data_IF_506828218746
#
_entry.id   IF_506828218746
#
_cell.length_a   1.000
_cell.length_b   1.000
_cell.length_c   1.000
_cell.angle_alpha   90.00
_cell.angle_beta   90.00
_cell.angle_gamma   90.00
#
_symmetry.space_group_name_H-M   'P 1'
#
loop_
_entity.id
_entity.type
_entity.pdbx_description
1 polymer ?
#
# COMPACT_ATOMS: atom_id res chain seq x y z
N UNK A 1 9.52 7.14 -13.43
CA UNK A 1 10.46 6.30 -12.78
C UNK A 1 11.76 6.28 -12.67
N UNK A 2 12.08 6.57 -10.99
CA UNK A 2 13.85 6.97 -11.40
C UNK A 2 14.80 5.94 -11.74
N UNK A 3 15.67 6.58 -12.64
CA UNK A 3 16.54 5.46 -13.01
C UNK A 3 17.63 4.54 -11.94
N UNK A 4 17.55 5.26 -11.10
CA UNK A 4 18.43 4.79 -9.64
C UNK A 4 17.55 3.89 -8.99
N UNK A 5 18.09 2.84 -8.08
CA UNK A 5 17.18 2.33 -7.34
C UNK A 5 17.40 2.98 -6.13
N UNK A 6 16.03 3.10 -5.62
CA UNK A 6 15.98 4.17 -4.30
C UNK A 6 15.41 3.17 -3.11
N UNK A 7 15.15 3.33 -1.84
CA UNK A 7 14.80 2.52 -0.90
C UNK A 7 14.01 3.38 0.29
N UNK A 8 13.04 3.02 0.71
CA UNK A 8 12.74 4.20 1.17
C UNK A 8 12.88 4.04 3.09
N UNK A 9 13.74 3.09 3.51
CA UNK A 9 14.35 2.73 4.44
C UNK A 9 13.42 1.96 5.74
N UNK A 10 12.40 1.37 5.14
CA UNK A 10 11.27 0.88 6.19
C UNK A 10 11.86 0.34 7.17
N UNK A 11 12.34 -1.05 6.65
CA UNK A 11 13.16 -1.98 7.51
C UNK A 11 14.33 -1.19 8.52
N UNK A 12 15.25 -0.51 8.19
CA UNK A 12 15.97 0.18 8.60
C UNK A 12 15.41 1.29 9.98
N UNK A 13 14.41 1.79 9.40
CA UNK A 13 13.29 2.40 10.89
C UNK A 13 12.98 1.81 11.72
N UNK A 14 12.57 0.07 11.25
CA UNK A 14 11.66 -0.60 11.73
C UNK A 14 12.42 -1.23 13.12
N UNK A 15 13.68 -1.53 12.56
CA UNK A 15 15.09 -1.86 13.41
C UNK A 15 15.66 -0.98 14.47
N UNK A 16 15.62 0.30 13.95
CA UNK A 16 16.01 1.25 15.01
C UNK A 16 17.25 1.54 14.61
N UNK A 17 17.45 1.82 13.15
CA UNK A 17 18.92 1.91 12.22
C UNK A 17 18.75 3.62 11.83
N UNK A 18 18.29 4.33 12.62
CA UNK A 18 18.30 5.71 12.38
C UNK A 18 18.82 6.38 11.22
N UNK A 19 19.76 6.47 11.26
CA UNK A 19 21.15 7.12 10.70
C UNK A 19 21.26 6.44 9.35
N UNK A 20 20.98 5.06 9.21
CA UNK A 20 21.23 4.25 7.62
C UNK A 20 19.69 4.96 7.40
N UNK A 21 18.33 4.71 8.00
CA UNK A 21 17.60 5.29 7.32
C UNK A 21 17.79 6.57 6.72
N UNK A 22 17.87 7.57 7.37
CA UNK A 22 18.29 8.96 7.25
C UNK A 22 18.96 9.07 5.99
N UNK A 23 20.01 8.28 5.71
CA UNK A 23 20.90 8.67 4.74
C UNK A 23 20.12 7.86 3.41
N UNK A 24 19.25 7.15 3.55
CA UNK A 24 18.33 6.81 2.76
C UNK A 24 17.51 7.13 2.35
N UNK A 25 16.65 8.13 2.90
CA UNK A 25 15.90 9.26 2.94
C UNK A 25 16.39 10.33 2.19
N UNK A 26 17.95 10.53 2.64
CA UNK A 26 18.35 11.68 2.04
C UNK A 26 18.33 11.49 0.66
N UNK A 27 19.47 10.51 0.21
CA UNK A 27 19.34 9.99 -1.71
C UNK A 27 17.83 10.04 -2.00
N UNK A 28 16.84 10.21 -1.25
CA UNK A 28 15.90 9.92 -2.29
C UNK A 28 15.13 11.44 -2.68
N UNK A 29 15.64 12.10 -1.33
CA UNK A 29 15.34 13.91 -1.73
C UNK A 29 16.08 14.53 -3.01
N UNK A 30 17.84 14.12 -2.93
CA UNK A 30 18.90 14.32 -3.92
C UNK A 30 18.38 14.10 -4.92
N UNK A 31 17.79 12.90 -5.25
CA UNK A 31 17.55 11.86 -6.83
C UNK A 31 16.46 12.51 -6.91
N UNK A 32 15.05 12.79 -6.40
CA UNK A 32 13.92 13.49 -6.80
C UNK A 32 13.77 15.14 -6.47
N UNK A 33 15.02 15.44 -6.27
CA UNK A 33 14.73 16.77 -6.21
C UNK A 33 14.33 17.69 -7.09
N UNK A 34 14.76 17.47 -8.24
CA UNK A 34 13.62 18.45 -9.70
C UNK A 34 12.60 18.24 -9.80
N UNK A 35 11.92 17.37 -9.49
CA UNK A 35 10.43 16.37 -9.85
C UNK A 35 9.49 16.95 -8.53
N UNK A 36 10.43 16.70 -7.36
CA UNK A 36 9.76 17.53 -5.84
C UNK A 36 9.70 19.11 -6.51
N UNK A 37 10.82 20.18 -6.84
CA UNK A 37 10.79 21.50 -7.50
C UNK A 37 9.54 21.88 -7.92
N UNK A 38 9.28 21.17 -9.12
CA UNK A 38 8.21 20.76 -10.36
C UNK A 38 7.12 20.53 -10.00
N UNK A 39 6.79 20.22 -8.46
CA UNK A 39 5.25 19.72 -8.24
C UNK A 39 4.87 18.06 -8.55
N UNK A 40 5.47 17.41 -9.15
CA UNK A 40 5.05 16.31 -9.86
C UNK A 40 4.31 15.29 -8.84
N UNK A 41 3.49 14.84 -9.05
CA UNK A 41 2.75 13.98 -7.94
C UNK A 41 4.02 12.68 -7.88
N UNK A 42 4.30 11.86 -6.59
CA UNK A 42 5.03 11.04 -6.63
C UNK A 42 3.76 10.02 -6.11
N UNK A 43 3.75 9.07 -7.12
CA UNK A 43 2.56 8.08 -6.98
C UNK A 43 3.48 6.43 -6.90
N UNK A 44 3.02 5.45 -5.71
CA UNK A 44 3.51 4.30 -4.74
C UNK A 44 2.72 3.71 -4.88
N UNK A 45 2.90 2.24 -4.73
CA UNK A 45 2.49 0.81 -4.68
C UNK A 45 2.15 0.42 -3.34
N UNK A 46 3.14 0.91 -2.26
CA UNK A 46 3.22 0.56 -1.65
C UNK A 46 2.79 0.72 -0.28
N UNK A 47 2.02 0.79 0.12
CA UNK A 47 1.50 1.51 1.45
C UNK A 47 2.74 2.20 2.67
N UNK A 48 3.35 0.98 2.89
CA UNK A 48 4.36 0.73 3.86
C UNK A 48 5.40 1.77 3.66
N UNK A 49 5.85 1.55 2.14
CA UNK A 49 7.10 2.68 1.77
C UNK A 49 6.36 3.94 2.05
N UNK A 50 4.70 4.39 0.94
CA UNK A 50 4.57 5.44 1.49
C UNK A 50 4.59 6.26 2.83
N UNK A 51 4.25 5.65 3.46
CA UNK A 51 3.70 6.14 4.80
C UNK A 51 5.39 6.59 5.58
N UNK A 52 6.34 6.44 5.30
CA UNK A 52 7.12 6.56 5.67
C UNK A 52 7.68 8.40 4.95
N UNK A 53 7.36 8.76 3.65
CA UNK A 53 6.93 10.07 3.40
C UNK A 53 6.35 10.80 3.79
N UNK A 54 5.09 10.61 4.79
CA UNK A 54 4.22 11.33 4.82
C UNK A 54 4.32 11.24 6.60
N UNK A 55 5.73 10.07 7.68
CA UNK A 55 4.96 10.40 8.69
C UNK A 55 7.00 10.31 8.78
N UNK A 56 7.68 9.26 8.99
CA UNK A 56 8.96 8.89 9.19
C UNK A 56 10.03 10.05 8.86
N UNK A 57 9.86 10.53 7.72
CA UNK A 57 10.71 11.56 6.71
C UNK A 57 10.59 13.15 7.47
N UNK A 58 9.35 13.45 7.91
CA UNK A 58 9.27 14.71 8.35
C UNK A 58 9.61 14.61 9.95
N UNK A 59 9.77 13.27 10.82
CA UNK A 59 10.40 13.11 11.61
C UNK A 59 11.89 13.30 12.27
N UNK A 60 12.18 12.81 10.66
CA UNK A 60 13.59 12.43 10.51
C UNK A 60 13.89 13.96 9.95
N UNK A 61 13.48 14.96 9.29
CA UNK A 61 14.09 15.73 8.42
C UNK A 61 12.80 16.70 9.03
N UNK A 62 12.92 17.67 10.01
CA UNK A 62 11.57 17.93 10.35
C UNK A 62 11.76 19.42 9.87
N UNK A 63 12.87 20.53 9.63
CA UNK A 63 12.96 21.81 8.81
C UNK A 63 13.33 21.70 7.38
N UNK A 64 13.30 20.61 7.06
CA UNK A 64 13.83 20.27 5.26
C UNK A 64 12.72 20.62 4.34
N UNK A 65 12.90 21.66 3.63
CA UNK A 65 11.92 22.40 2.85
C UNK A 65 11.57 21.04 1.98
N UNK A 66 12.72 20.19 1.30
CA UNK A 66 11.82 19.23 0.18
C UNK A 66 11.30 18.24 0.93
N UNK A 67 11.58 17.42 2.13
CA UNK A 67 10.74 16.70 2.44
C UNK A 67 9.53 17.19 2.83
N UNK A 68 9.56 18.44 3.10
CA UNK A 68 8.05 19.09 3.61
C UNK A 68 6.90 18.82 2.13
N UNK A 69 7.49 19.38 1.29
CA UNK A 69 6.89 19.17 -0.26
C UNK A 69 6.48 18.13 -0.87
N UNK A 70 7.98 16.92 -0.39
CA UNK A 70 7.86 15.54 -1.11
C UNK A 70 6.40 14.81 -0.08
N UNK A 71 6.44 15.37 1.06
CA UNK A 71 5.19 14.74 1.86
C UNK A 71 3.86 14.69 1.26
N UNK A 72 3.72 16.00 0.45
CA UNK A 72 2.15 16.93 0.34
C UNK A 72 1.89 16.23 -1.17
N UNK A 73 3.34 15.63 -2.08
CA UNK A 73 3.31 15.25 -3.19
C UNK A 73 2.74 13.44 -3.58
N UNK A 74 3.34 13.36 -2.33
CA UNK A 74 3.13 11.56 -1.99
C UNK A 74 1.88 11.04 -2.07
N UNK A 75 1.33 10.08 -2.99
CA UNK A 75 0.09 9.66 -3.04
C UNK A 75 -0.26 7.85 -3.42
N UNK A 76 -1.05 7.57 -3.00
CA UNK A 76 -1.23 6.13 -3.10
C UNK A 76 -2.08 5.87 -4.34
N UNK A 77 -2.14 4.95 -5.38
CA UNK A 77 -2.46 4.65 -6.09
C UNK A 77 -3.47 5.44 -6.34
N UNK A 78 -4.42 4.36 -5.58
CA UNK A 78 -6.29 4.78 -5.42
C UNK A 78 -6.67 6.86 -5.41
N UNK A 79 -5.31 7.02 -4.44
CA UNK A 79 -5.83 8.76 -4.20
C UNK A 79 -5.17 9.34 -5.59
N UNK A 80 -4.13 8.73 -6.26
CA UNK A 80 -3.90 9.66 -7.70
C UNK A 80 -5.22 9.44 -8.26
N UNK A 81 -5.80 8.01 -9.08
CA UNK A 81 -6.54 8.19 -10.19
C UNK A 81 -7.54 8.96 -9.53
N UNK A 82 -8.32 8.72 -8.17
CA UNK A 82 -9.60 9.67 -7.75
C UNK A 82 -9.28 11.42 -7.51
N UNK A 83 -8.45 11.58 -8.15
CA UNK A 83 -7.86 12.98 -7.87
C UNK A 83 -8.27 13.65 -9.52
N UNK A 84 -7.61 12.36 -10.37
CA UNK A 84 -7.77 12.96 -11.95
C UNK A 84 -9.49 13.17 -12.13
N UNK A 85 -9.82 14.79 -12.89
CA UNK A 85 -10.62 15.16 -13.45
C UNK A 85 -11.46 14.11 -14.33
N UNK A 86 -10.66 13.79 -15.37
CA UNK A 86 -11.11 13.06 -16.14
C UNK A 86 -11.12 11.88 -16.78
N UNK A 87 -10.55 11.21 -15.73
CA UNK A 87 -10.42 9.56 -15.89
C UNK A 87 -11.94 8.86 -15.90
N UNK A 88 -11.60 8.49 -17.00
CA UNK A 88 -13.48 7.21 -17.15
C UNK A 88 -12.87 5.79 -16.59
N UNK A 89 -13.27 5.33 -15.77
CA UNK A 89 -13.10 3.99 -14.76
C UNK A 89 -13.52 3.46 -15.63
N UNK A 90 -12.44 2.03 -15.79
CA UNK A 90 -13.39 1.06 -17.26
C UNK A 90 -14.60 -0.03 -15.82
N UNK A 91 -15.28 -0.38 -16.32
CA UNK A 91 -16.47 -1.47 -15.77
C UNK A 91 -15.81 -2.65 -15.67
N UNK A 92 -14.94 -3.39 -14.36
CA UNK A 92 -15.20 -4.87 -14.12
C UNK A 92 -16.20 -5.46 -13.24
N UNK A 93 -16.92 -4.91 -12.45
CA UNK A 93 -18.13 -5.79 -11.66
C UNK A 93 -17.30 -6.78 -10.95
N UNK A 94 -18.18 -6.75 -10.26
CA UNK A 94 -18.32 -8.50 -9.16
C UNK A 94 -18.03 -8.26 -7.66
N UNK A 95 -17.32 -9.22 -6.45
CA UNK A 95 -17.49 -9.13 -5.07
C UNK A 95 -16.24 -8.91 -5.23
N UNK A 96 -15.86 -8.17 -3.85
CA UNK A 96 -14.49 -7.99 -3.35
C UNK A 96 -14.35 -8.06 -1.77
N UNK A 97 -13.64 -8.61 -1.13
CA UNK A 97 -13.35 -8.36 0.16
C UNK A 97 -11.72 -7.66 0.13
N UNK A 98 -11.84 -6.67 0.65
CA UNK A 98 -10.90 -5.53 0.98
C UNK A 98 -10.11 -5.63 1.99
N UNK A 99 -8.63 -6.14 1.82
CA UNK A 99 -7.91 -5.77 3.50
C UNK A 99 -6.77 -4.45 3.40
N UNK A 100 -7.33 -3.54 4.11
CA UNK A 100 -6.08 -2.20 4.13
C UNK A 100 -5.20 -2.75 5.05
N UNK A 101 -3.99 -2.09 4.33
CA UNK A 101 -2.63 -2.26 4.82
C UNK A 101 -3.36 -1.14 6.53
N UNK A 102 -1.98 -1.87 7.42
CA UNK A 102 -2.48 -0.89 8.97
C UNK A 102 -1.51 1.04 8.41
N UNK A 103 -0.92 0.47 7.70
CA UNK A 103 -0.27 1.98 7.37
C UNK A 103 -0.96 3.13 6.60
N UNK A 104 -1.51 1.99 5.81
CA UNK A 104 -2.52 2.71 4.92
C UNK A 104 -3.61 3.00 5.69
N UNK A 105 -4.44 2.26 6.56
CA UNK A 105 -5.58 2.74 7.28
C UNK A 105 -5.31 4.03 8.06
N UNK A 106 -3.92 4.00 9.01
CA UNK A 106 -3.52 5.27 9.89
C UNK A 106 -3.09 6.36 8.87
N UNK A 107 -2.60 6.61 8.02
CA UNK A 107 -2.21 7.49 7.60
C UNK A 107 -2.59 8.03 6.15
N UNK A 108 -3.49 7.18 5.42
CA UNK A 108 -4.20 7.81 4.03
C UNK A 108 -5.40 7.46 3.77
N UNK A 109 -6.29 6.95 4.82
CA UNK A 109 -7.38 5.84 4.90
C UNK A 109 -7.43 5.18 4.02
N UNK A 110 -9.19 4.52 3.88
CA UNK A 110 -9.53 3.32 3.16
C UNK A 110 -10.36 3.93 1.96
N UNK A 111 -10.99 5.57 2.37
CA UNK A 111 -11.98 6.06 1.35
C UNK A 111 -12.04 6.43 -0.04
N UNK A 112 -10.50 6.36 -0.34
CA UNK A 112 -10.34 6.97 -1.50
C UNK A 112 -10.51 5.53 -2.83
N UNK A 113 -9.97 4.41 -1.81
CA UNK A 113 -9.58 2.99 -2.51
C UNK A 113 -10.75 2.28 -2.73
N UNK A 114 -11.59 2.40 -1.33
CA UNK A 114 -13.13 2.04 -1.62
C UNK A 114 -14.14 2.79 -2.49
N UNK A 115 -13.87 3.74 -3.15
CA UNK A 115 -14.27 4.53 -3.75
C UNK A 115 -13.85 4.52 -5.31
N UNK A 116 -12.73 4.48 -5.20
CA UNK A 116 -12.07 3.27 -7.25
C UNK A 116 -12.42 2.10 -7.13
N UNK A 117 -13.10 1.40 -6.04
CA UNK A 117 -13.58 0.03 -6.35
C UNK A 117 -14.86 0.29 -6.68
N UNK A 118 -15.70 0.93 -5.96
CA UNK A 118 -17.28 1.33 -6.43
C UNK A 118 -16.91 2.15 -8.10
N UNK A 119 -15.76 2.53 -8.52
CA UNK A 119 -16.17 3.18 -10.03
C UNK A 119 -15.89 2.17 -10.96
N UNK A 120 -15.08 1.20 -10.49
CA UNK A 120 -14.77 -0.36 -11.59
C UNK A 120 -15.90 -0.75 -11.37
N UNK A 121 -17.45 -0.71 -10.34
CA UNK A 121 -18.30 -1.67 -10.62
C UNK A 121 -18.53 -2.64 -10.01
N UNK A 122 -17.42 -2.66 -8.89
CA UNK A 122 -17.09 -3.52 -7.73
C UNK A 122 -17.83 -3.38 -6.49
N UNK A 123 -18.43 -4.78 -6.06
CA UNK A 123 -19.08 -4.34 -4.49
C UNK A 123 -18.14 -5.02 -4.03
N UNK A 124 -17.43 -3.58 -3.07
CA UNK A 124 -16.29 -4.07 -2.18
C UNK A 124 -16.75 -3.66 -0.98
N UNK A 125 -16.15 -4.91 -0.33
CA UNK A 125 -16.32 -4.87 1.88
C UNK A 125 -15.06 -5.12 2.07
N UNK A 126 -15.23 -4.39 3.38
CA UNK A 126 -13.78 -4.32 4.19
C UNK A 126 -13.77 -5.91 5.18
N UNK A 127 -13.12 -6.40 5.06
CA UNK A 127 -12.17 -6.98 6.07
C UNK A 127 -12.52 -6.33 7.68
N UNK A 128 -12.98 -6.55 8.72
CA UNK A 128 -12.97 -6.46 10.04
C UNK A 128 -11.85 -6.82 10.61
N UNK A 129 -10.97 -6.42 9.67
CA UNK A 129 -9.49 -6.82 10.19
C UNK A 129 -8.37 -5.86 11.10
N UNK A 130 -7.23 -6.08 12.01
CA UNK A 130 -6.44 -5.45 12.55
C UNK A 130 -5.21 -5.19 11.65
N UNK A 131 -4.07 -5.85 12.05
CA UNK A 131 -2.68 -6.39 11.42
C UNK A 131 -3.06 -7.65 10.49
N UNK A 132 -2.42 -8.18 9.34
CA UNK A 132 -2.31 -8.94 8.93
C UNK A 132 -0.91 -9.90 9.61
N UNK A 133 -0.48 -9.96 10.23
CA UNK A 133 0.65 -10.05 11.29
C UNK A 133 2.08 -9.92 11.03
N UNK A 134 2.18 -9.84 9.28
CA UNK A 134 3.65 -9.60 9.02
C UNK A 134 4.24 -8.29 9.41
N UNK A 135 3.35 -7.34 9.77
CA UNK A 135 4.14 -6.02 9.81
C UNK A 135 5.93 -5.47 9.49
N UNK A 136 5.69 -5.54 8.32
CA UNK A 136 6.76 -5.42 7.43
C UNK A 136 7.54 -6.59 7.51
N UNK A 137 8.77 -6.50 8.02
CA UNK A 137 10.11 -7.93 8.56
C UNK A 137 9.81 -8.35 9.38
N UNK A 138 8.44 -8.23 10.55
CA UNK A 138 8.51 -9.15 11.38
C UNK A 138 7.71 -10.27 11.16
N UNK A 139 7.51 -10.60 10.39
CA UNK A 139 6.31 -11.80 10.57
C UNK A 139 7.68 -13.12 9.63
N UNK A 140 8.47 -12.60 8.71
CA UNK A 140 9.31 -13.09 7.86
C UNK A 140 10.84 -13.69 9.00
N UNK A 141 10.46 -13.00 10.51
CA UNK A 141 11.74 -13.66 11.42
C UNK A 141 11.06 -15.08 11.69
N UNK A 142 12.01 -16.20 11.73
CA UNK A 142 11.44 -17.44 12.45
C UNK A 142 10.64 -17.11 13.75
N UNK A 143 11.43 -16.82 15.02
CA UNK A 143 11.34 -16.35 16.36
C UNK A 143 9.57 -15.77 16.15
N UNK A 144 9.55 -15.12 15.07
CA UNK A 144 7.97 -14.22 15.58
C UNK A 144 7.02 -15.20 14.32
N UNK A 145 7.34 -16.00 13.54
CA UNK A 145 6.53 -16.66 12.86
C UNK A 145 5.19 -17.10 13.77
N UNK A 146 4.82 -17.55 14.78
CA UNK A 146 3.72 -18.35 15.10
C UNK A 146 3.27 -16.43 15.68
N UNK A 147 3.49 -15.54 16.45
CA UNK A 147 2.94 -14.46 16.43
C UNK A 147 1.97 -13.95 15.43
N UNK A 148 2.94 -14.18 14.22
CA UNK A 148 2.63 -13.33 13.08
C UNK A 148 0.86 -14.16 12.85
N UNK A 149 1.37 -15.38 12.69
CA UNK A 149 0.18 -16.37 12.25
C UNK A 149 -0.94 -15.94 12.69
N UNK A 150 -0.79 -15.95 14.40
CA UNK A 150 -1.86 -15.50 15.03
C UNK A 150 -2.04 -14.72 15.29
N UNK A 151 -1.76 -13.39 14.56
CA UNK A 151 -2.35 -11.98 14.55
C UNK A 151 -3.28 -12.18 13.43
N UNK A 152 -2.48 -12.43 12.06
CA UNK A 152 -3.49 -13.10 11.18
C UNK A 152 -4.89 -13.53 10.97
N UNK A 153 -4.61 -15.25 12.07
CA UNK A 153 -5.85 -16.12 12.48
C UNK A 153 -6.67 -15.36 13.44
N UNK A 154 -6.50 -13.87 13.88
CA UNK A 154 -7.46 -13.58 14.53
C UNK A 154 -9.17 -12.72 13.82
N UNK A 155 -8.55 -12.45 12.46
CA UNK A 155 -9.91 -11.79 11.68
C UNK A 155 -9.50 -11.99 10.27
N UNK A 156 -8.64 -11.93 9.83
CA UNK A 156 -8.14 -11.62 8.10
C UNK A 156 -8.26 -13.05 7.96
N UNK A 157 -7.37 -14.19 8.19
CA UNK A 157 -7.46 -15.50 7.42
C UNK A 157 -8.87 -15.94 7.02
N UNK A 158 -9.24 -16.37 8.06
CA UNK A 158 -10.82 -16.62 8.61
C UNK A 158 -11.73 -15.79 7.55
N UNK A 159 -11.52 -14.33 7.26
CA UNK A 159 -12.18 -13.68 6.73
C UNK A 159 -11.78 -14.19 4.83
N UNK A 160 -10.99 -14.04 4.83
CA UNK A 160 -10.29 -14.79 3.47
C UNK A 160 -10.86 -16.20 3.27
N UNK A 161 -10.81 -16.97 3.83
CA UNK A 161 -11.48 -18.32 3.61
C UNK A 161 -12.58 -18.47 3.58
N UNK A 162 -13.58 -17.64 4.55
CA UNK A 162 -14.53 -17.80 4.39
C UNK A 162 -15.27 -16.83 2.93
N UNK A 163 -14.62 -16.17 1.97
CA UNK A 163 -15.07 -15.68 1.20
C UNK A 163 -15.65 -16.42 -0.18
N UNK A 164 -16.21 -16.04 -0.93
CA UNK A 164 -17.03 -16.90 -1.95
C UNK A 164 -15.68 -17.24 -3.02
N UNK A 165 -15.36 -18.14 -3.67
CA UNK A 165 -14.68 -18.10 -4.26
C UNK A 165 -14.60 -17.02 -5.72
N UNK A 166 -15.36 -17.10 -5.82
CA UNK A 166 -15.81 -15.68 -7.11
C UNK A 166 -15.26 -14.11 -6.52
N UNK A 167 -15.31 -13.84 -5.32
CA UNK A 167 -15.19 -12.64 -4.42
C UNK A 167 -13.81 -12.50 -4.78
N UNK A 168 -12.99 -11.56 -5.45
CA UNK A 168 -11.52 -11.02 -5.70
C UNK A 168 -11.49 -10.80 -3.98
N UNK A 169 -9.97 -11.07 -3.49
CA UNK A 169 -9.22 -10.93 -2.16
C UNK A 169 -8.57 -9.61 -2.88
N UNK A 170 -8.39 -8.53 -1.98
CA UNK A 170 -7.94 -7.21 -2.80
C UNK A 170 -6.75 -6.75 -1.16
N UNK A 171 -6.06 -6.55 -1.33
CA UNK A 171 -4.23 -6.18 -0.68
C UNK A 171 -3.40 -5.21 -1.21
N UNK A 172 -3.24 -3.93 -0.93
CA UNK A 172 -2.46 -3.16 -1.66
C UNK A 172 -0.72 -3.37 -0.87
N UNK A 173 -1.14 -3.93 0.07
CA UNK A 173 0.44 -4.15 1.32
C UNK A 173 1.03 -5.51 0.33
N UNK A 174 2.33 -5.52 0.27
CA UNK A 174 2.95 -6.35 0.04
C UNK A 174 2.96 -7.77 0.93
N UNK A 175 3.35 -7.44 2.29
CA UNK A 175 3.46 -8.49 3.30
C UNK A 175 2.14 -9.17 3.73
N UNK A 176 0.77 -7.86 3.20
CA UNK A 176 -0.26 -8.78 3.53
C UNK A 176 -0.81 -9.75 2.29
N UNK A 177 -0.71 -9.43 0.94
CA UNK A 177 -0.58 -10.85 0.25
C UNK A 177 0.29 -12.11 0.34
N UNK A 178 1.42 -11.85 0.92
CA UNK A 178 2.42 -12.75 1.30
C UNK A 178 1.73 -13.79 2.27
N UNK A 179 0.75 -13.44 3.44
CA UNK A 179 0.26 -13.30 4.42
C UNK A 179 -0.46 -14.55 4.12
N UNK A 180 -1.60 -13.92 2.85
CA UNK A 180 -2.69 -14.43 2.70
C UNK A 180 -2.13 -15.61 1.37
N UNK A 181 -1.33 -15.41 1.04
CA UNK A 181 -0.95 -16.72 -0.27
C UNK A 181 -0.39 -18.07 0.48
N UNK A 182 0.33 -17.79 1.75
CA UNK A 182 1.07 -18.18 2.32
C UNK A 182 0.11 -19.60 3.50
N UNK A 183 -1.16 -18.68 3.66
CA UNK A 183 -1.81 -18.91 4.73
C UNK A 183 -2.88 -19.69 4.02
N UNK A 184 -3.59 -19.39 3.50
CA UNK A 184 -5.09 -19.65 2.12
C UNK A 184 -4.64 -20.14 1.53
N UNK A 185 -5.21 -20.93 0.24
CA UNK A 185 -5.26 -21.20 -0.65
C UNK A 185 -6.06 -20.02 -1.54
N UNK A 186 -5.87 -18.67 -1.61
CA UNK A 186 -6.42 -17.67 -2.13
C UNK A 186 -5.09 -16.74 -2.66
N UNK A 187 -5.24 -15.72 -3.35
CA UNK A 187 -4.31 -14.83 -4.08
C UNK A 187 -4.84 -13.30 -3.79
N UNK A 188 -4.32 -12.54 -3.39
CA UNK A 188 -4.87 -10.93 -3.19
C UNK A 188 -4.37 -10.32 -4.58
N UNK A 189 -5.08 -9.88 -5.03
CA UNK A 189 -4.79 -8.55 -6.06
C UNK A 189 -4.53 -7.08 -5.19
N UNK A 190 -2.94 -6.68 -6.21
CA UNK A 190 -2.73 -5.50 -5.75
C UNK A 190 -4.29 -4.64 -6.41
N UNK A 191 -4.85 -3.28 -5.70
CA UNK A 191 -5.25 -2.41 -6.43
C UNK A 191 -5.16 -1.95 -7.70
N UNK A 192 -4.01 -2.12 -8.00
CA UNK A 192 -3.59 -1.35 -9.68
C UNK A 192 -2.93 -2.34 -10.80
N UNK A 193 -3.87 -3.90 -10.09
CA UNK A 193 -4.27 -4.81 -10.76
C UNK A 193 -4.93 -5.20 -11.23
N UNK A 194 -6.41 -4.56 -10.39
CA UNK A 194 -7.53 -5.08 -10.57
C UNK A 194 -8.01 -3.80 -11.79
N UNK A 195 -7.59 -2.47 -11.43
CA UNK A 195 -7.44 -1.26 -12.46
C UNK A 195 -7.04 -2.01 -13.90
N UNK A 196 -5.89 -2.78 -13.41
CA UNK A 196 -5.57 -3.60 -15.06
C UNK A 196 -6.51 -4.39 -15.71
N UNK A 197 -6.96 -5.04 -14.94
CA UNK A 197 -7.88 -6.64 -15.68
C UNK A 197 -9.06 -5.26 -15.74
N UNK A 198 -9.65 -4.34 -15.27
CA UNK A 198 -10.60 -3.85 -15.75
C UNK A 198 -10.09 -2.92 -17.14
N UNK A 199 -9.42 -2.35 -17.33
CA UNK A 199 -8.90 -2.16 -18.69
C UNK A 199 -8.63 -3.22 -19.72
N UNK A 200 -8.25 -4.09 -19.32
CA UNK A 200 -8.02 -5.09 -20.35
C UNK A 200 -9.82 -5.65 -20.98
N UNK A 201 -10.19 -6.06 -20.02
CA UNK A 201 -11.83 -5.86 -20.41
C UNK A 201 -12.64 -5.30 -21.38
N UNK A 202 -12.14 -3.91 -21.12
CA UNK A 202 -12.99 -3.04 -22.14
C UNK A 202 -12.41 -3.19 -23.20
N UNK A 203 -11.59 -3.64 -23.76
CA UNK A 203 -10.63 -3.24 -24.96
C UNK A 203 -11.46 -4.85 -25.57
N UNK A 204 -11.93 -6.00 -25.65
CA UNK A 204 -12.54 -7.06 -26.12
C UNK A 204 -13.97 -7.17 -26.18
#
# INVERSE_FOLDING_TARGET
VPRQQLCCGRPLYDFGMLDTARTYLQEILDVLEPEIRAGVPVVGLEPACLSVFRDELLNLFPDHALAKKLSQQVHLFSDFLMNLSDWDAPQLGGNALVHGHCHQKAIFGMANEMALLKRLGIHARTAESGCCGMAGAFGFNPDHYEISVKAGEAALLPAVRAADEHTMIIASGYSCREQIAQLTDRNALHVAEVVALALTRTRT
#
